data_IF_172841126525
#
_entry.id   IF_172841126525
#
_cell.length_a   1.000
_cell.length_b   1.000
_cell.length_c   1.000
_cell.angle_alpha   90.00
_cell.angle_beta   90.00
_cell.angle_gamma   90.00
#
_symmetry.space_group_name_H-M   'P 1'
#
loop_
_entity.id
_entity.type
_entity.pdbx_description
1 polymer ?
#
# COMPACT_ATOMS: atom_id res chain seq x y z
N UNK A 1 -11.33 -6.66 38.80
CA UNK A 1 -10.96 -7.36 39.81
C UNK A 1 -12.05 -8.98 39.71
N UNK A 2 -11.68 -9.79 38.38
CA UNK A 2 -12.78 -10.91 37.96
C UNK A 2 -11.11 -11.79 36.91
N UNK A 3 -10.76 -12.68 38.02
CA UNK A 3 -10.22 -13.46 37.16
C UNK A 3 -11.02 -14.52 36.63
N UNK A 4 -10.76 -14.97 35.32
CA UNK A 4 -10.87 -16.07 34.67
C UNK A 4 -9.78 -16.90 34.18
N UNK A 5 -9.44 -18.06 35.35
CA UNK A 5 -8.54 -19.20 34.39
C UNK A 5 -8.85 -19.94 33.30
N UNK A 6 -8.19 -19.86 32.61
CA UNK A 6 -7.65 -20.81 31.50
C UNK A 6 -6.56 -21.63 31.67
N UNK A 7 -6.79 -22.48 31.70
CA UNK A 7 -6.05 -24.16 31.55
C UNK A 7 -4.75 -24.03 30.59
N UNK A 8 -3.68 -24.49 31.34
CA UNK A 8 -2.35 -24.55 30.09
C UNK A 8 -2.71 -26.04 29.55
N UNK A 9 -3.10 -26.09 28.43
CA UNK A 9 -3.10 -27.09 27.94
C UNK A 9 -1.90 -27.34 27.01
N UNK A 10 -1.19 -28.33 26.92
CA UNK A 10 0.21 -28.35 26.38
C UNK A 10 0.04 -28.94 24.96
N UNK A 11 -0.49 -28.51 24.03
CA UNK A 11 -0.46 -29.06 22.32
C UNK A 11 0.31 -28.32 22.01
N UNK A 12 1.55 -29.02 21.22
CA UNK A 12 2.11 -28.20 20.18
C UNK A 12 1.32 -27.80 18.54
N UNK A 13 0.93 -26.50 18.81
CA UNK A 13 0.47 -25.56 17.30
C UNK A 13 1.21 -25.20 17.06
N UNK A 14 1.57 -24.77 15.92
CA UNK A 14 2.07 -23.91 14.97
C UNK A 14 1.06 -22.78 15.09
N UNK A 15 1.23 -21.53 16.08
CA UNK A 15 0.59 -20.59 16.30
C UNK A 15 0.13 -19.54 15.33
N UNK A 16 0.08 -19.35 14.46
CA UNK A 16 -1.00 -19.16 12.97
C UNK A 16 -1.54 -17.56 13.61
N UNK A 17 -1.53 -16.77 14.05
CA UNK A 17 -2.20 -15.73 14.24
C UNK A 17 -2.72 -15.65 13.25
N UNK A 18 -4.06 -15.76 12.71
CA UNK A 18 -5.12 -15.07 11.44
C UNK A 18 -5.48 -13.92 12.44
N UNK A 19 -5.29 -12.23 11.88
CA UNK A 19 -6.80 -11.59 12.05
C UNK A 19 -7.03 -11.07 10.91
N UNK A 20 -8.67 -11.42 11.36
CA UNK A 20 -9.64 -11.14 10.18
C UNK A 20 -9.71 -9.78 10.15
N UNK A 21 -9.99 -9.09 8.77
CA UNK A 21 -10.01 -7.55 8.96
C UNK A 21 -12.18 -7.94 9.85
N UNK A 22 -11.30 -7.04 10.62
CA UNK A 22 -13.03 -6.77 11.55
C UNK A 22 -14.42 -6.07 10.28
N UNK A 23 -14.93 -7.05 10.27
CA UNK A 23 -16.16 -6.00 9.19
C UNK A 23 -17.00 -4.93 10.12
N UNK A 24 -16.14 -3.72 10.28
CA UNK A 24 -16.12 -2.46 10.71
C UNK A 24 -16.46 -1.73 9.72
N UNK A 25 -17.85 -1.29 9.49
CA UNK A 25 -18.05 -0.56 8.77
C UNK A 25 -17.65 0.68 8.23
N UNK A 26 -17.53 1.96 7.39
CA UNK A 26 -17.20 2.84 7.64
C UNK A 26 -17.91 3.97 8.82
N UNK A 27 -19.22 3.42 8.49
CA UNK A 27 -20.09 4.38 9.73
C UNK A 27 -19.37 4.01 10.83
N UNK A 28 -19.27 2.58 11.18
CA UNK A 28 -18.65 2.99 12.72
C UNK A 28 -17.41 3.63 13.04
N UNK A 29 -16.78 4.48 12.49
CA UNK A 29 -16.13 5.55 12.88
C UNK A 29 -16.56 6.58 12.11
N UNK A 30 -17.85 6.77 12.09
CA UNK A 30 -18.39 8.19 11.02
C UNK A 30 -17.74 9.39 12.32
N UNK A 31 -17.68 9.08 13.52
CA UNK A 31 -17.53 10.47 14.27
C UNK A 31 -15.90 10.65 14.02
N UNK A 32 -14.67 9.88 13.82
CA UNK A 32 -13.31 10.17 14.14
C UNK A 32 -13.14 10.58 12.45
N UNK A 33 -14.08 9.86 11.65
CA UNK A 33 -13.76 10.65 9.98
C UNK A 33 -15.13 11.86 9.79
N UNK A 34 -15.06 12.36 11.02
CA UNK A 34 -16.22 13.51 10.84
C UNK A 34 -15.24 14.85 10.07
N UNK A 35 -14.24 14.24 10.15
CA UNK A 35 -12.86 15.46 9.91
C UNK A 35 -12.00 14.84 8.41
N UNK A 36 -13.09 13.87 7.78
CA UNK A 36 -12.41 13.67 6.72
C UNK A 36 -13.56 14.08 5.82
N UNK A 37 -13.29 14.48 4.68
CA UNK A 37 -14.43 14.76 3.33
C UNK A 37 -15.11 13.60 2.79
N UNK A 38 -16.34 13.40 2.52
CA UNK A 38 -17.19 12.31 2.45
C UNK A 38 -16.02 11.28 1.61
N UNK A 39 -16.49 10.30 1.62
CA UNK A 39 -16.39 8.78 1.25
C UNK A 39 -16.58 8.58 -0.22
N UNK A 40 -17.63 8.90 -0.60
CA UNK A 40 -18.65 8.72 -1.56
C UNK A 40 -18.37 9.49 -3.25
N UNK A 41 -17.38 10.53 -2.85
CA UNK A 41 -16.98 11.31 -3.78
C UNK A 41 -16.00 10.38 -5.15
N UNK A 42 -16.26 10.17 -5.98
CA UNK A 42 -15.60 9.89 -7.31
C UNK A 42 -14.61 10.72 -7.13
N UNK A 43 -12.98 10.32 -7.15
CA UNK A 43 -11.79 10.88 -7.89
C UNK A 43 -11.45 10.34 -9.04
N UNK A 44 -12.10 11.27 -9.96
CA UNK A 44 -11.66 10.64 -11.30
C UNK A 44 -10.03 11.20 -11.65
N UNK A 45 -9.91 10.03 -11.92
CA UNK A 45 -8.58 9.90 -12.84
C UNK A 45 -8.57 10.12 -14.10
N UNK A 46 -9.05 10.67 -14.87
CA UNK A 46 -8.71 10.80 -15.99
C UNK A 46 -7.23 10.90 -16.68
N UNK A 47 -7.10 9.88 -17.19
CA UNK A 47 -5.46 10.21 -17.87
C UNK A 47 -5.29 10.97 -19.33
N UNK A 48 -4.51 12.05 -19.10
CA UNK A 48 -4.49 13.27 -20.08
C UNK A 48 -3.56 12.59 -21.55
N UNK A 49 -4.22 12.34 -22.23
CA UNK A 49 -3.72 11.67 -23.67
C UNK A 49 -2.80 12.39 -24.37
N UNK A 50 -3.05 13.84 -24.37
CA UNK A 50 -2.50 14.95 -24.66
C UNK A 50 -0.93 15.49 -24.05
N UNK A 51 -0.76 15.16 -22.85
CA UNK A 51 0.49 15.44 -22.47
C UNK A 51 1.56 15.09 -23.37
N UNK A 52 2.83 15.87 -23.05
CA UNK A 52 3.70 16.31 -23.91
C UNK A 52 4.37 14.73 -23.84
N UNK A 53 3.97 14.10 -22.28
CA UNK A 53 5.13 13.00 -22.59
C UNK A 53 4.42 11.28 -23.43
N UNK A 54 3.37 11.78 -23.92
CA UNK A 54 2.49 11.21 -24.75
C UNK A 54 2.35 11.19 -26.01
N UNK A 55 2.95 12.77 -26.67
CA UNK A 55 3.02 13.74 -27.84
C UNK A 55 4.24 13.07 -28.16
N UNK A 56 4.75 12.61 -29.05
CA UNK A 56 6.03 12.25 -29.56
C UNK A 56 5.50 13.19 -31.34
N UNK A 57 7.09 13.81 -31.34
CA UNK A 57 6.51 14.50 -33.15
C UNK A 57 7.37 13.88 -33.74
N UNK A 58 8.04 12.20 -33.56
CA UNK A 58 9.03 11.83 -34.47
C UNK A 58 7.57 10.54 -35.01
N UNK A 59 6.56 10.30 -33.97
CA UNK A 59 5.52 9.91 -34.67
C UNK A 59 4.45 10.39 -36.28
N UNK A 60 3.99 9.80 -37.04
CA UNK A 60 3.42 9.93 -37.98
C UNK A 60 1.86 10.16 -37.04
N UNK A 61 0.74 10.61 -37.50
CA UNK A 61 -0.37 10.82 -37.17
C UNK A 61 -1.10 9.68 -36.99
N UNK A 62 -1.02 8.71 -37.93
CA UNK A 62 -1.23 7.23 -37.74
C UNK A 62 -0.70 6.37 -36.51
N UNK A 63 0.41 6.80 -36.43
CA UNK A 63 1.45 6.26 -35.17
C UNK A 63 1.07 6.25 -33.97
N UNK A 64 0.71 7.43 -33.65
CA UNK A 64 0.22 8.38 -32.78
C UNK A 64 -1.06 8.29 -32.27
N UNK A 65 -1.95 7.83 -33.15
CA UNK A 65 -3.49 7.71 -33.47
C UNK A 65 -3.55 5.97 -32.69
N UNK A 66 -2.36 5.39 -33.18
CA UNK A 66 -2.58 3.51 -32.77
C UNK A 66 -1.84 3.80 -31.38
N UNK A 67 -0.77 4.28 -31.37
CA UNK A 67 -0.35 4.38 -29.47
C UNK A 67 -1.29 4.58 -28.55
N UNK A 68 -2.47 6.30 -28.55
CA UNK A 68 -3.80 6.68 -27.62
C UNK A 68 -4.00 5.22 -27.98
N UNK A 69 -4.77 5.13 -28.61
CA UNK A 69 -5.81 3.36 -28.82
C UNK A 69 -4.94 2.39 -28.09
N UNK A 70 -4.05 1.89 -27.90
CA UNK A 70 -3.67 0.59 -26.64
C UNK A 70 -3.09 1.60 -25.80
N UNK A 71 -2.90 2.62 -25.24
CA UNK A 71 -3.28 3.24 -24.01
C UNK A 71 -4.41 3.38 -23.13
N UNK A 72 -5.67 3.55 -24.15
CA UNK A 72 -6.85 3.65 -24.19
C UNK A 72 -7.34 2.10 -24.21
N UNK A 73 -6.93 1.22 -24.76
CA UNK A 73 -7.02 -0.23 -24.18
C UNK A 73 -6.76 -0.34 -23.05
N UNK A 74 -5.76 -0.17 -22.91
CA UNK A 74 -4.72 -0.69 -21.17
C UNK A 74 -5.13 0.24 -20.25
N UNK A 75 -6.07 1.18 -20.17
CA UNK A 75 -6.34 2.53 -19.08
C UNK A 75 -6.45 1.72 -17.89
N UNK A 76 -7.34 0.83 -17.79
CA UNK A 76 -7.67 -0.25 -16.28
C UNK A 76 -6.25 -0.44 -15.45
N UNK A 77 -5.24 -0.43 -16.28
CA UNK A 77 -4.02 -1.02 -15.37
C UNK A 77 -3.08 -0.11 -15.14
N UNK A 78 -2.93 1.17 -15.95
CA UNK A 78 -2.21 2.20 -15.97
C UNK A 78 -2.75 3.45 -14.47
N UNK A 79 -1.58 3.88 -13.78
CA UNK A 79 -1.38 4.67 -12.93
C UNK A 79 -1.58 5.67 -13.09
N UNK A 80 -2.57 6.70 -12.98
CA UNK A 80 -2.96 8.11 -13.45
C UNK A 80 -2.38 8.95 -12.79
N UNK A 81 -1.60 8.87 -11.41
CA UNK A 81 -1.01 10.30 -10.64
C UNK A 81 0.20 9.27 -9.85
N UNK A 82 1.38 9.93 -9.59
CA UNK A 82 2.72 9.37 -8.46
C UNK A 82 1.86 8.78 -7.14
N UNK A 83 0.35 9.57 -6.61
CA UNK A 83 -0.41 9.04 -5.75
C UNK A 83 -1.16 8.50 -5.98
N UNK A 84 -1.93 7.70 -7.33
CA UNK A 84 -2.39 6.80 -7.40
C UNK A 84 -2.15 5.17 -6.78
N UNK A 85 -3.04 4.61 -5.98
CA UNK A 85 -2.64 3.39 -5.18
C UNK A 85 -2.91 2.53 -6.53
N UNK A 86 -1.91 1.46 -6.55
CA UNK A 86 -2.47 0.12 -7.10
C UNK A 86 -2.72 -0.51 -6.71
N UNK A 87 -4.26 -1.54 -7.81
CA UNK A 87 -4.68 -1.91 -6.96
C UNK A 87 -4.28 -3.81 -5.99
N UNK A 88 -4.19 -3.72 -5.10
CA UNK A 88 -4.19 -4.58 -4.03
C UNK A 88 -3.58 -6.50 -5.27
N UNK A 89 -2.50 -6.74 -4.81
CA UNK A 89 -1.63 -8.25 -5.73
C UNK A 89 -2.86 -8.90 -5.30
N UNK A 90 -3.39 -9.36 -6.55
CA UNK A 90 -4.13 -11.06 -6.65
C UNK A 90 -3.50 -12.14 -6.36
N UNK A 91 -4.27 -13.08 -5.96
CA UNK A 91 -3.39 -14.51 -5.32
C UNK A 91 -2.53 -14.94 -4.82
N UNK A 92 -1.42 -14.25 -4.13
CA UNK A 92 -0.79 -14.03 -3.68
C UNK A 92 -0.83 -13.82 -1.87
N UNK A 93 -0.98 -14.46 -0.87
CA UNK A 93 -0.56 -14.00 0.83
C UNK A 93 0.46 -14.07 1.04
N UNK A 94 0.72 -12.86 1.62
CA UNK A 94 2.20 -12.75 2.25
C UNK A 94 2.61 -13.46 3.62
N UNK A 95 3.08 -14.38 4.22
CA UNK A 95 3.07 -14.69 6.08
C UNK A 95 4.22 -14.15 6.13
N UNK A 96 4.06 -13.51 7.43
CA UNK A 96 5.18 -13.18 8.23
C UNK A 96 5.38 -13.58 9.58
N UNK A 97 6.34 -14.79 9.33
CA UNK A 97 6.94 -15.31 10.22
C UNK A 97 7.71 -14.50 11.59
N UNK A 98 7.10 -14.59 12.53
CA UNK A 98 7.63 -13.95 13.91
C UNK A 98 8.61 -14.48 15.02
N UNK A 99 8.76 -16.05 14.77
CA UNK A 99 9.41 -16.76 15.45
C UNK A 99 8.95 -17.09 16.64
N UNK A 100 7.94 -17.15 17.02
CA UNK A 100 6.84 -17.35 18.10
C UNK A 100 7.90 -15.93 19.73
N UNK A 101 7.71 -14.91 18.36
CA UNK A 101 8.08 -13.64 19.24
C UNK A 101 6.85 -13.03 20.00
N UNK A 102 6.64 -12.82 21.17
CA UNK A 102 5.64 -11.96 22.15
C UNK A 102 5.18 -10.61 21.12
N UNK A 103 4.21 -10.61 21.38
CA UNK A 103 3.15 -9.37 20.61
C UNK A 103 3.71 -7.98 21.11
N UNK A 104 4.06 -7.37 19.32
CA UNK A 104 4.74 -5.68 19.59
C UNK A 104 3.65 -4.81 19.46
N UNK A 105 3.41 -4.19 21.04
CA UNK A 105 1.91 -2.85 20.99
C UNK A 105 2.92 -1.68 20.81
N UNK A 106 3.44 -0.76 20.07
CA UNK A 106 3.63 0.25 20.25
C UNK A 106 2.88 1.66 20.15
N UNK A 107 2.74 2.53 20.95
CA UNK A 107 2.31 4.20 20.69
C UNK A 107 2.18 4.65 20.25
N UNK A 108 0.95 4.94 19.14
CA UNK A 108 0.98 6.05 18.31
C UNK A 108 1.84 7.67 18.74
N UNK A 109 2.18 7.96 17.79
CA UNK A 109 3.18 8.39 18.06
C UNK A 109 2.41 10.60 17.26
N UNK A 110 2.43 11.48 18.37
CA UNK A 110 2.08 12.59 18.05
C UNK A 110 2.65 13.29 16.90
N UNK A 111 1.30 13.60 15.74
CA UNK A 111 1.25 14.13 14.66
C UNK A 111 1.22 15.61 14.62
N UNK A 112 1.96 16.52 13.97
CA UNK A 112 1.45 18.19 14.45
C UNK A 112 0.51 18.06 13.49
N UNK A 113 -0.17 19.48 13.86
CA UNK A 113 -1.61 19.62 13.23
C UNK A 113 -1.46 19.84 11.97
N UNK A 114 -0.61 20.78 11.25
CA UNK A 114 -0.07 21.15 10.14
C UNK A 114 -0.13 20.31 9.47
N UNK A 115 0.23 18.74 9.60
CA UNK A 115 -0.44 17.61 8.48
C UNK A 115 -1.36 16.78 8.86
N UNK A 116 -1.94 16.77 9.81
CA UNK A 116 -3.35 15.94 10.40
C UNK A 116 -4.24 15.97 9.06
N UNK A 117 -4.89 17.04 8.35
CA UNK A 117 -5.27 17.02 7.02
C UNK A 117 -4.78 16.30 6.01
N UNK A 118 -3.44 16.80 5.23
CA UNK A 118 -2.56 15.57 4.52
C UNK A 118 -2.22 13.75 5.20
N UNK A 119 -2.44 13.48 6.37
CA UNK A 119 -2.43 12.61 6.62
C UNK A 119 -3.72 11.94 6.51
N UNK A 120 -5.12 12.04 6.85
CA UNK A 120 -6.26 11.74 6.56
C UNK A 120 -6.54 11.96 5.28
N UNK A 121 -5.82 12.60 4.26
CA UNK A 121 -5.98 12.65 2.87
C UNK A 121 -5.55 11.32 2.34
N UNK A 122 -4.36 10.64 2.89
CA UNK A 122 -3.65 9.73 2.77
C UNK A 122 -4.19 8.67 3.19
N UNK A 123 -5.00 8.47 4.36
CA UNK A 123 -5.72 7.15 4.95
C UNK A 123 -7.08 6.71 4.33
N UNK A 124 -7.78 8.13 3.79
CA UNK A 124 -9.22 7.69 2.77
C UNK A 124 -8.94 7.56 1.94
N UNK A 125 -7.23 7.69 0.83
CA UNK A 125 -7.11 7.19 -0.14
C UNK A 125 -6.45 5.65 -0.18
N UNK A 126 -6.07 5.33 0.71
CA UNK A 126 -5.33 3.93 1.25
C UNK A 126 -6.85 2.92 1.74
N UNK A 127 -8.21 3.29 2.12
CA UNK A 127 -9.15 2.53 2.96
C UNK A 127 -9.93 2.61 1.61
N UNK A 128 -10.01 3.50 0.15
CA UNK A 128 -10.46 3.47 -0.59
C UNK A 128 -10.56 2.37 -1.70
N UNK A 129 -8.86 2.78 -1.54
CA UNK A 129 -8.16 1.52 -2.97
C UNK A 129 -8.39 0.08 -1.71
N UNK A 130 -9.03 -0.31 -0.81
CA UNK A 130 -8.82 -1.73 -0.01
C UNK A 130 -7.31 -1.97 0.41
N UNK A 131 -6.44 -1.20 0.48
CA UNK A 131 -5.26 -1.34 0.73
C UNK A 131 -4.78 -1.51 2.22
N UNK A 132 -5.82 -1.11 2.85
CA UNK A 132 -5.84 -0.91 4.43
C UNK A 132 -7.56 -1.04 4.85
N UNK A 133 -7.63 -1.52 6.09
CA UNK A 133 -9.10 -1.62 6.89
C UNK A 133 -8.42 -1.33 8.40
N UNK A 134 -9.90 -1.44 9.02
CA UNK A 134 -10.06 -1.28 10.67
C UNK A 134 -9.41 -2.72 10.87
N UNK A 135 -8.66 -2.25 12.14
CA UNK A 135 -8.42 -3.39 12.54
C UNK A 135 -8.17 -3.30 14.19
N UNK A 136 -8.44 -4.44 15.14
CA UNK A 136 -8.46 -4.44 16.62
C UNK A 136 -7.25 -5.29 16.71
N UNK A 137 -6.21 -5.49 16.13
CA UNK A 137 -4.86 -6.33 16.65
C UNK A 137 -4.63 -5.67 17.73
N UNK A 138 -4.12 -6.72 18.49
CA UNK A 138 -3.38 -6.37 19.24
C UNK A 138 -1.67 -6.34 19.07
N UNK A 139 -1.20 -6.04 17.88
CA UNK A 139 0.10 -5.84 17.31
C UNK A 139 0.07 -4.10 16.56
N UNK A 140 0.48 -3.50 16.88
CA UNK A 140 0.88 -2.03 16.56
C UNK A 140 2.31 -1.16 16.40
N UNK A 141 2.49 -0.66 15.08
CA UNK A 141 3.58 -0.09 14.94
C UNK A 141 2.81 1.37 14.69
N UNK A 142 3.52 2.46 15.13
CA UNK A 142 3.55 4.11 14.62
C UNK A 142 3.35 4.23 13.32
N UNK A 143 2.71 5.19 13.28
CA UNK A 143 2.73 6.25 11.94
C UNK A 143 4.17 7.30 11.51
N UNK A 144 5.23 7.37 10.67
CA UNK A 144 5.80 8.13 10.61
C UNK A 144 5.93 8.86 9.56
N UNK A 145 5.59 10.64 9.93
CA UNK A 145 5.01 11.31 8.82
C UNK A 145 6.60 11.87 8.08
N UNK A 146 7.10 11.73 6.37
CA UNK A 146 8.28 12.08 6.17
C UNK A 146 7.48 13.13 5.24
N UNK A 147 8.31 14.30 5.18
CA UNK A 147 8.29 15.04 3.99
C UNK A 147 8.83 14.70 2.43
N UNK A 148 8.15 15.15 1.50
CA UNK A 148 8.50 14.79 0.17
C UNK A 148 10.10 16.22 -0.12
N UNK A 149 10.49 15.76 -1.40
CA UNK A 149 11.26 17.10 -1.66
C UNK A 149 10.81 18.62 -1.71
N UNK A 150 9.25 18.45 -2.16
CA UNK A 150 8.73 19.27 -2.73
C UNK A 150 8.43 20.56 -1.23
N UNK A 151 8.69 19.69 0.21
CA UNK A 151 8.33 20.73 1.40
C UNK A 151 6.91 20.40 1.19
N UNK A 152 6.17 20.48 0.72
CA UNK A 152 4.28 20.59 0.48
C UNK A 152 3.69 19.39 1.01
N UNK A 153 4.35 17.96 0.21
CA UNK A 153 3.22 16.77 0.20
C UNK A 153 4.46 16.11 1.45
N UNK A 154 3.60 14.90 2.06
CA UNK A 154 3.99 14.21 2.95
C UNK A 154 3.89 12.55 2.44
N UNK A 155 4.84 11.53 3.04
CA UNK A 155 4.35 10.17 2.71
C UNK A 155 4.33 9.53 3.91
N UNK A 156 2.96 8.72 4.10
CA UNK A 156 3.54 8.44 5.31
C UNK A 156 3.93 6.75 5.50
N UNK A 157 4.54 6.58 6.15
CA UNK A 157 5.23 5.22 6.71
C UNK A 157 5.04 4.68 7.87
N UNK A 158 5.21 3.55 7.92
CA UNK A 158 4.93 2.64 9.32
C UNK A 158 6.39 2.73 9.81
N UNK A 159 6.76 2.44 11.28
CA UNK A 159 7.26 1.91 12.16
C UNK A 159 7.75 0.89 12.40
N UNK A 160 7.94 -0.62 11.50
CA UNK A 160 7.91 -1.41 11.49
C UNK A 160 9.54 -2.11 12.31
N UNK A 161 10.34 -1.31 12.50
CA UNK A 161 11.91 -1.34 12.71
C UNK A 161 11.63 -2.57 13.97
N UNK A 162 10.85 -2.71 14.89
CA UNK A 162 10.68 -3.94 15.93
C UNK A 162 9.98 -5.42 15.44
N UNK A 163 9.31 -5.18 14.34
CA UNK A 163 8.97 -6.57 13.75
C UNK A 163 9.97 -6.74 13.05
N UNK A 164 10.64 -6.24 12.05
CA UNK A 164 11.57 -6.59 10.83
C UNK A 164 12.74 -7.12 11.59
N UNK A 165 12.96 -6.83 12.81
CA UNK A 165 14.09 -7.41 13.96
C UNK A 165 13.54 -8.67 14.09
N UNK A 166 12.52 -9.34 14.36
CA UNK A 166 12.10 -10.21 14.74
C UNK A 166 11.75 -11.06 14.11
N UNK A 167 11.52 -10.73 12.43
CA UNK A 167 10.86 -11.36 11.42
C UNK A 167 11.70 -12.42 10.37
N UNK A 168 11.28 -13.45 10.17
CA UNK A 168 12.30 -14.50 9.37
C UNK A 168 12.81 -13.81 8.52
N UNK A 169 13.91 -13.63 7.74
CA UNK A 169 14.29 -13.31 6.85
C UNK A 169 13.52 -14.38 5.35
N UNK A 170 13.22 -13.80 4.56
CA UNK A 170 12.56 -14.64 3.59
C UNK A 170 13.96 -14.42 2.32
N UNK A 171 14.28 -15.44 2.54
CA UNK A 171 15.54 -15.17 0.99
C UNK A 171 14.94 -15.65 -0.32
N UNK A 172 15.19 -14.66 -1.21
CA UNK A 172 14.39 -14.73 -2.88
C UNK A 172 15.76 -14.48 -3.41
N UNK A 173 15.55 -15.56 -4.53
CA UNK A 173 17.11 -15.43 -5.08
C UNK A 173 16.59 -14.11 -6.17
N UNK A 174 17.53 -13.04 -5.99
CA UNK A 174 17.07 -12.49 -7.03
C UNK A 174 18.16 -12.29 -8.35
N UNK A 175 17.84 -12.15 -9.55
CA UNK A 175 18.64 -12.42 -10.36
C UNK A 175 19.94 -10.99 -10.20
N UNK A 176 21.06 -10.80 -10.86
CA UNK A 176 22.29 -9.60 -11.23
C UNK A 176 21.29 -9.01 -12.09
N UNK A 177 21.99 -7.84 -12.38
CA UNK A 177 21.38 -6.87 -13.08
C UNK A 177 22.09 -7.35 -14.85
N UNK A 178 23.39 -7.72 -14.36
CA UNK A 178 23.70 -8.30 -15.36
C UNK A 178 23.22 -9.46 -15.99
N UNK A 179 22.81 -10.52 -15.48
CA UNK A 179 22.22 -11.16 -15.66
C UNK A 179 21.01 -11.54 -16.56
N UNK A 180 19.87 -10.34 -16.22
CA UNK A 180 19.09 -10.11 -16.78
C UNK A 180 19.17 -9.37 -17.66
N UNK A 181 20.29 -8.50 -18.01
CA UNK A 181 20.17 -8.11 -19.52
C UNK A 181 20.87 -8.88 -20.49
N UNK A 182 21.52 -9.95 -19.67
CA UNK A 182 22.15 -10.75 -20.97
C UNK A 182 20.87 -11.65 -21.70
N UNK A 183 20.27 -11.71 -20.79
CA UNK A 183 18.59 -12.51 -21.55
C UNK A 183 18.48 -11.57 -22.18
N UNK A 184 17.96 -10.19 -22.35
CA UNK A 184 17.65 -9.11 -23.17
C UNK A 184 17.87 -9.14 -24.47
N UNK A 185 19.69 -8.76 -24.59
CA UNK A 185 20.28 -8.73 -25.67
C UNK A 185 19.84 -9.60 -27.05
N UNK A 186 18.95 -10.45 -26.60
CA UNK A 186 18.24 -11.31 -28.39
C UNK A 186 17.08 -10.83 -28.50
N UNK A 187 16.05 -9.93 -27.39
CA UNK A 187 15.38 -8.81 -28.25
C UNK A 187 15.42 -7.41 -28.89
N UNK A 188 14.92 -7.23 -29.89
CA UNK A 188 15.55 -6.51 -31.09
C UNK A 188 14.05 -5.61 -30.93
N UNK A 189 13.40 -5.30 -29.45
CA UNK A 189 12.49 -4.13 -28.92
C UNK A 189 12.35 -4.37 -27.75
N UNK A 190 12.39 -3.62 -26.70
CA UNK A 190 12.19 -3.53 -25.41
C UNK A 190 10.96 -2.31 -25.00
N UNK A 191 10.18 -2.29 -24.61
CA UNK A 191 9.09 -1.21 -23.64
C UNK A 191 9.39 -1.14 -22.56
#
# INVERSE_FOLDING_TARGET
MREITDEVKTGRYDETTEHFPNEMELTDYAHELAFLPDLTEPVLTSLDYSSPNVQNSALSENQSAKFVEVLKKHEKIMIASGNALSSPAYGVVCDIDLQGHPLIKQKARRTPLRYLSKLYELLKGLLRAGLITFSDSLWASPIVIVLKKNGVDIRLCIDYKMVNAVTAIMEYAMPLVDDLRTDIEGYPCVC
#
